data_IF_745862047713
#
_entry.id   IF_745862047713
#
_cell.length_a   1.000
_cell.length_b   1.000
_cell.length_c   1.000
_cell.angle_alpha   90.00
_cell.angle_beta   90.00
_cell.angle_gamma   90.00
#
_symmetry.space_group_name_H-M   'P 1'
#
loop_
_entity.id
_entity.type
_entity.pdbx_description
1 polymer ?
#
# COMPACT_ATOMS: atom_id res chain seq x y z
N UNK A 1 21.93 -20.20 9.98
CA UNK A 1 23.18 -20.32 10.73
C UNK A 1 22.86 -20.77 11.83
N UNK A 2 23.73 -21.90 12.27
CA UNK A 2 23.56 -22.59 13.79
C UNK A 2 23.35 -21.67 14.52
N UNK A 3 22.55 -21.19 15.63
CA UNK A 3 22.49 -20.45 16.23
C UNK A 3 23.80 -20.40 17.71
N UNK A 4 24.17 -18.87 17.88
CA UNK A 4 25.69 -19.18 18.64
C UNK A 4 25.19 -19.10 19.96
N UNK A 5 25.89 -20.55 20.47
CA UNK A 5 25.66 -20.99 21.97
C UNK A 5 26.98 -20.57 22.52
N UNK A 6 26.08 -18.98 23.50
CA UNK A 6 27.12 -18.36 24.28
C UNK A 6 26.66 -16.35 23.74
N UNK A 7 26.46 -15.45 24.92
CA UNK A 7 25.60 -14.48 24.53
C UNK A 7 27.24 -13.29 24.07
N UNK A 8 28.19 -13.63 24.19
CA UNK A 8 29.49 -12.78 23.45
C UNK A 8 29.54 -13.12 22.08
N UNK A 9 28.99 -15.32 21.75
CA UNK A 9 29.01 -15.20 20.46
C UNK A 9 27.85 -14.52 19.31
N UNK A 10 26.76 -14.40 20.36
CA UNK A 10 25.88 -13.88 19.34
C UNK A 10 25.74 -12.49 19.29
N UNK A 11 26.46 -11.69 20.55
CA UNK A 11 26.88 -10.36 19.99
C UNK A 11 27.47 -10.30 19.08
N UNK A 12 28.92 -10.96 18.80
CA UNK A 12 30.09 -10.80 17.58
C UNK A 12 28.98 -11.37 16.40
N UNK A 13 28.49 -12.36 16.46
CA UNK A 13 27.31 -12.54 15.29
C UNK A 13 26.74 -11.42 14.95
N UNK A 14 26.02 -10.62 15.82
CA UNK A 14 24.87 -9.26 15.63
C UNK A 14 25.85 -8.09 14.96
N UNK A 15 27.35 -8.17 15.52
CA UNK A 15 27.83 -6.93 14.80
C UNK A 15 28.12 -7.59 13.37
N UNK A 16 28.47 -8.56 12.92
CA UNK A 16 28.82 -8.97 11.58
C UNK A 16 27.76 -8.54 10.88
N UNK A 17 26.42 -9.40 11.20
CA UNK A 17 24.80 -8.80 10.78
C UNK A 17 24.99 -7.78 10.50
N UNK A 18 25.19 -6.80 11.07
CA UNK A 18 24.81 -5.31 10.53
C UNK A 18 25.24 -4.80 8.97
N UNK A 19 26.57 -5.28 8.68
CA UNK A 19 27.00 -4.47 7.22
C UNK A 19 26.11 -5.22 6.35
N UNK A 20 25.74 -6.53 6.55
CA UNK A 20 25.10 -7.81 5.29
C UNK A 20 23.45 -6.82 5.46
N UNK A 21 23.07 -6.91 6.53
CA UNK A 21 21.54 -6.13 6.90
C UNK A 21 21.51 -4.74 5.91
N UNK A 22 22.32 -3.75 6.40
CA UNK A 22 22.75 -2.32 5.58
C UNK A 22 22.49 -2.61 4.27
N UNK A 23 23.40 -3.30 3.69
CA UNK A 23 23.29 -4.02 2.32
C UNK A 23 22.05 -4.26 1.25
N UNK A 24 21.66 -5.01 2.35
CA UNK A 24 20.95 -5.67 2.31
C UNK A 24 19.29 -4.77 2.24
N UNK A 25 19.02 -3.85 3.09
CA UNK A 25 18.59 -2.80 3.14
C UNK A 25 18.16 -1.83 2.10
N UNK A 26 19.69 -1.50 1.52
CA UNK A 26 20.48 -0.59 0.77
C UNK A 26 19.57 -0.68 -0.65
N UNK A 27 19.99 -2.10 -0.91
CA UNK A 27 19.51 -2.92 -2.26
C UNK A 27 17.80 -2.58 -2.43
N UNK A 28 16.68 -2.78 -0.81
CA UNK A 28 15.97 -2.81 -1.33
C UNK A 28 15.44 -1.39 -1.73
N UNK A 29 16.11 -0.06 -1.08
CA UNK A 29 15.75 1.36 -1.04
C UNK A 29 15.95 1.60 -2.76
N UNK A 30 17.38 1.32 -3.29
CA UNK A 30 16.93 1.31 -4.71
C UNK A 30 16.31 0.82 -5.11
N UNK A 31 16.18 -0.29 -4.96
CA UNK A 31 14.84 -0.92 -6.04
C UNK A 31 13.55 -0.41 -5.89
N UNK A 32 13.22 -0.14 -4.02
CA UNK A 32 12.35 0.66 -4.16
C UNK A 32 12.24 2.19 -4.50
N UNK A 33 12.92 2.74 -4.82
CA UNK A 33 13.11 4.05 -5.31
C UNK A 33 12.94 4.16 -7.23
N UNK A 34 13.62 3.26 -7.66
CA UNK A 34 13.31 2.67 -8.71
C UNK A 34 11.98 2.54 -9.16
N UNK A 35 11.34 1.30 -8.70
CA UNK A 35 9.86 0.99 -9.02
C UNK A 35 9.07 1.55 -8.00
N UNK A 36 9.37 2.67 -7.64
CA UNK A 36 7.92 3.51 -6.60
C UNK A 36 7.18 4.34 -7.42
N UNK A 37 7.44 5.02 -8.43
CA UNK A 37 6.92 5.70 -8.55
C UNK A 37 5.77 4.86 -10.17
N UNK A 38 6.36 3.85 -10.40
CA UNK A 38 5.66 2.80 -11.71
C UNK A 38 4.47 2.13 -10.47
N UNK A 39 4.69 1.91 -9.67
CA UNK A 39 3.96 1.27 -8.80
C UNK A 39 2.88 2.46 -8.49
N UNK A 40 3.24 3.38 -7.79
CA UNK A 40 2.51 4.46 -7.54
C UNK A 40 1.18 4.93 -8.75
N UNK A 41 2.18 4.56 -10.06
CA UNK A 41 1.32 5.01 -11.58
C UNK A 41 -0.03 3.90 -11.56
N UNK A 42 0.21 2.28 -11.40
CA UNK A 42 -0.55 1.00 -11.32
C UNK A 42 -1.84 1.27 -10.37
N UNK A 43 -1.56 1.29 -9.05
CA UNK A 43 -2.24 2.01 -8.01
C UNK A 43 -3.38 3.21 -8.00
N UNK A 44 -2.71 4.09 -8.63
CA UNK A 44 -3.33 5.38 -8.83
C UNK A 44 -4.38 5.28 -10.03
N UNK A 45 -3.93 4.42 -11.14
CA UNK A 45 -5.14 4.04 -12.19
C UNK A 45 -6.17 3.48 -11.69
N UNK A 46 -5.73 2.20 -10.86
CA UNK A 46 -6.55 1.46 -10.27
C UNK A 46 -7.66 1.67 -9.99
N UNK A 47 -6.89 2.33 -8.47
CA UNK A 47 -7.84 3.36 -7.75
C UNK A 47 -8.74 4.00 -7.92
N UNK A 48 -8.62 4.70 -9.06
CA UNK A 48 -9.15 5.50 -10.02
C UNK A 48 -9.93 5.12 -10.32
N UNK A 49 -10.06 4.00 -11.49
CA UNK A 49 -11.14 3.76 -12.47
C UNK A 49 -12.17 2.57 -11.04
N UNK A 50 -11.98 1.78 -9.94
CA UNK A 50 -12.41 1.47 -8.81
C UNK A 50 -13.39 2.89 -8.66
N UNK A 51 -12.76 3.91 -8.16
CA UNK A 51 -13.69 4.95 -7.54
C UNK A 51 -14.79 5.87 -8.46
N UNK A 52 -14.10 5.73 -9.52
CA UNK A 52 -15.30 6.33 -10.87
C UNK A 52 -16.03 5.11 -11.21
N UNK A 53 -16.03 4.07 -11.06
CA UNK A 53 -16.69 2.93 -11.13
C UNK A 53 -18.09 2.43 -10.01
N UNK A 54 -17.62 2.68 -8.73
CA UNK A 54 -18.54 2.51 -7.97
C UNK A 54 -19.31 4.11 -7.33
N UNK A 55 -18.88 5.15 -7.58
CA UNK A 55 -19.13 6.21 -7.41
C UNK A 55 -20.30 6.76 -7.83
N UNK A 56 -21.15 6.31 -8.80
CA UNK A 56 -22.23 6.00 -9.54
C UNK A 56 -23.23 5.08 -9.08
N UNK A 57 -22.82 4.27 -8.90
CA UNK A 57 -23.62 3.29 -7.88
C UNK A 57 -23.62 3.48 -6.39
N UNK A 58 -22.96 3.88 -5.87
CA UNK A 58 -23.15 4.31 -4.33
C UNK A 58 -24.22 5.94 -4.11
N UNK A 59 -23.89 6.61 -5.38
CA UNK A 59 -25.08 7.91 -5.34
C UNK A 59 -26.50 7.36 -5.36
N UNK A 60 -26.24 6.88 -6.50
CA UNK A 60 -27.53 6.53 -6.97
C UNK A 60 -28.16 5.73 -5.63
N UNK A 61 -27.56 4.73 -5.06
CA UNK A 61 -27.98 3.98 -3.97
C UNK A 61 -27.96 4.56 -2.57
N UNK A 62 -27.47 6.03 -2.41
CA UNK A 62 -28.21 6.47 -1.47
C UNK A 62 -29.16 7.57 -1.32
N UNK A 63 -28.96 8.12 -2.66
CA UNK A 63 -30.25 8.81 -2.64
C UNK A 63 -31.68 8.20 -3.06
N UNK A 64 -31.54 6.59 -3.41
CA UNK A 64 -32.72 5.68 -3.25
C UNK A 64 -32.95 5.50 -1.97
N UNK A 65 -32.15 5.37 -0.86
CA UNK A 65 -31.78 4.76 0.54
C UNK A 65 -32.88 6.31 0.89
N UNK A 66 -32.23 7.44 1.28
CA UNK A 66 -32.62 8.80 1.34
C UNK A 66 -34.37 9.01 1.15
N UNK A 67 -34.18 8.39 -0.13
CA UNK A 67 -36.05 8.73 -1.19
C UNK A 67 -37.05 7.36 -0.29
N UNK A 68 -36.51 6.66 0.08
CA UNK A 68 -37.34 5.35 0.63
C UNK A 68 -37.34 5.49 2.20
N UNK A 69 -36.56 5.97 2.70
CA UNK A 69 -36.83 6.17 4.40
C UNK A 69 -37.66 7.17 5.02
N UNK A 70 -38.25 6.31 5.50
CA UNK A 70 -39.78 6.67 6.33
C UNK A 70 -39.54 7.63 7.84
N UNK A 71 -38.38 7.11 8.43
CA UNK A 71 -37.84 8.18 9.38
C UNK A 71 -37.84 9.92 9.22
N UNK A 72 -37.41 10.00 7.97
CA UNK A 72 -36.63 11.24 7.60
C UNK A 72 -38.39 12.20 6.86
N UNK A 73 -38.25 13.22 7.90
CA UNK A 73 -38.97 14.16 7.30
C UNK A 73 -38.71 14.67 6.08
N UNK A 74 -39.51 15.56 5.36
CA UNK A 74 -39.54 15.78 3.97
C UNK A 74 -38.45 16.75 4.15
N UNK A 75 -38.17 17.94 4.39
CA UNK A 75 -36.81 18.50 4.43
C UNK A 75 -35.61 18.21 5.10
N UNK A 76 -35.93 17.49 5.74
CA UNK A 76 -34.11 16.47 6.06
C UNK A 76 -33.89 15.85 4.86
N UNK A 77 -35.06 15.32 3.84
CA UNK A 77 -34.48 14.37 2.91
C UNK A 77 -33.85 15.90 1.68
N UNK A 78 -34.56 16.66 1.60
CA UNK A 78 -33.89 17.42 0.64
C UNK A 78 -32.85 18.48 1.08
N UNK A 79 -32.49 18.45 2.18
CA UNK A 79 -31.27 18.86 3.37
C UNK A 79 -30.42 18.14 3.44
N UNK A 80 -30.74 16.56 3.15
CA UNK A 80 -29.36 15.62 3.05
C UNK A 80 -28.78 14.95 1.96
N UNK A 81 -29.95 15.31 0.26
CA UNK A 81 -29.44 15.29 -0.84
C UNK A 81 -29.11 16.59 -1.20
N UNK A 82 -28.88 17.61 -0.59
CA UNK A 82 -28.20 18.81 -1.15
C UNK A 82 -26.92 18.59 0.17
N UNK A 83 -26.94 17.85 0.68
CA UNK A 83 -25.35 18.08 1.25
C UNK A 83 -24.23 16.34 0.59
N UNK A 84 -25.20 15.42 0.33
CA UNK A 84 -24.76 14.57 -0.11
C UNK A 84 -23.24 15.10 -1.60
N UNK A 85 -23.99 15.75 -2.69
CA UNK A 85 -22.88 16.47 -3.63
C UNK A 85 -21.26 16.81 -3.26
N UNK A 86 -21.80 17.59 -1.74
CA UNK A 86 -20.47 17.98 -0.88
C UNK A 86 -19.83 16.84 -0.32
N UNK A 87 -20.16 15.56 0.02
CA UNK A 87 -20.11 14.57 0.69
C UNK A 87 -18.80 13.70 -0.14
N UNK A 88 -19.39 13.55 -1.46
CA UNK A 88 -18.76 12.88 -2.79
C UNK A 88 -17.64 13.58 -2.65
N UNK A 89 -17.60 14.88 -3.15
CA UNK A 89 -16.77 15.91 -3.47
C UNK A 89 -15.40 15.71 -2.88
N UNK A 90 -15.60 15.92 -1.19
CA UNK A 90 -15.11 15.42 -0.20
C UNK A 90 -13.82 14.11 -0.06
N UNK A 91 -14.85 13.17 -0.47
CA UNK A 91 -14.66 11.79 -0.47
C UNK A 91 -13.39 11.33 -1.40
N UNK A 92 -13.69 12.15 -2.56
CA UNK A 92 -12.79 11.61 -3.90
C UNK A 92 -11.92 12.37 -3.67
N UNK A 93 -11.19 13.73 -3.00
CA UNK A 93 -10.38 14.23 -2.39
C UNK A 93 -9.71 13.53 -1.27
N UNK A 94 -10.25 12.96 -0.31
CA UNK A 94 -9.82 12.11 0.38
C UNK A 94 -9.18 10.42 0.09
N UNK A 95 -9.64 10.38 -0.91
CA UNK A 95 -9.54 8.85 -2.05
C UNK A 95 -8.08 9.30 -3.04
N UNK A 96 -8.13 10.48 -3.44
CA UNK A 96 -6.63 11.03 -4.34
C UNK A 96 -5.33 11.01 -3.36
N UNK A 97 -5.59 11.54 -2.37
CA UNK A 97 -4.49 11.64 -1.19
C UNK A 97 -4.05 10.00 -0.41
N UNK A 98 -5.15 9.31 -0.13
CA UNK A 98 -5.04 7.88 0.55
C UNK A 98 -4.40 6.77 -0.61
N UNK A 99 -4.60 7.05 -2.24
CA UNK A 99 -4.48 6.13 -3.07
C UNK A 99 -2.71 6.74 -3.45
N UNK A 100 -2.84 8.25 -3.50
CA UNK A 100 -1.12 8.25 -3.72
C UNK A 100 -0.28 7.89 -2.12
N UNK A 101 -0.74 8.18 -1.21
CA UNK A 101 -0.04 7.62 0.54
C UNK A 101 0.22 6.20 0.40
N UNK A 102 -0.89 5.90 -0.13
CA UNK A 102 -1.05 4.31 -0.02
C UNK A 102 0.03 3.44 -1.17
N UNK A 103 -0.13 4.02 -2.34
CA UNK A 103 1.11 3.65 -3.67
C UNK A 103 2.18 4.07 -2.87
N UNK A 104 2.83 5.13 -2.70
CA UNK A 104 3.90 5.21 -2.65
C UNK A 104 4.57 4.34 -1.51
N UNK A 105 3.81 4.42 -0.07
CA UNK A 105 4.36 2.79 1.04
C UNK A 105 4.35 1.91 0.51
N UNK A 106 2.86 1.31 -0.62
CA UNK A 106 3.06 -0.34 -0.55
C UNK A 106 4.45 -0.07 -1.93
N UNK A 107 4.84 1.07 -2.66
CA UNK A 107 5.94 0.71 -4.22
C UNK A 107 7.38 0.94 -3.38
N UNK A 108 7.25 1.14 -2.08
CA UNK A 108 8.55 1.74 -1.76
C UNK A 108 9.24 0.66 -0.84
N UNK A 109 7.82 0.30 0.19
CA UNK A 109 8.25 -1.00 1.36
C UNK A 109 8.14 -2.66 0.25
N UNK A 110 7.46 -2.90 -0.54
CA UNK A 110 7.70 -3.80 -0.74
C UNK A 110 8.45 -4.55 -2.17
N UNK A 111 9.13 -3.52 -2.14
CA UNK A 111 10.83 -4.13 -3.01
C UNK A 111 11.57 -4.02 -1.74
N UNK A 112 11.73 -3.47 -0.88
CA UNK A 112 12.34 -3.73 0.23
C UNK A 112 12.12 -5.39 1.04
N UNK A 113 10.74 -5.24 1.67
CA UNK A 113 10.61 -6.63 1.99
C UNK A 113 11.11 -7.87 1.01
N UNK A 114 10.71 -7.88 0.01
CA UNK A 114 11.51 -8.77 -1.00
C UNK A 114 12.72 -9.08 -1.19
N UNK A 115 13.38 -7.98 -0.74
CA UNK A 115 14.95 -8.43 -0.23
C UNK A 115 15.24 -9.15 0.19
N UNK A 116 14.60 -8.79 1.82
CA UNK A 116 14.54 -9.54 2.93
C UNK A 116 14.17 -11.18 2.95
N UNK A 117 13.04 -11.61 2.02
CA UNK A 117 12.73 -12.26 2.05
C UNK A 117 13.32 -13.39 1.14
N UNK A 118 13.61 -12.64 0.13
CA UNK A 118 14.47 -13.63 -0.68
C UNK A 118 15.96 -14.37 -0.12
N UNK A 119 16.64 -13.96 1.11
CA UNK A 119 17.27 -14.31 1.99
C UNK A 119 17.33 -14.90 3.38
N UNK A 120 16.00 -14.69 4.10
CA UNK A 120 14.79 -15.29 4.94
C UNK A 120 14.62 -16.89 4.42
N UNK A 121 14.09 -17.00 2.86
CA UNK A 121 13.50 -18.52 2.77
C UNK A 121 14.29 -19.42 2.20
N UNK A 122 15.66 -19.32 2.30
CA UNK A 122 16.73 -20.03 1.76
C UNK A 122 16.58 -20.93 0.60
N UNK A 123 16.27 -19.98 -0.31
CA UNK A 123 16.40 -19.92 -1.88
C UNK A 123 17.61 -20.15 -2.36
N UNK A 124 17.74 -20.88 -3.46
CA UNK A 124 19.03 -21.04 -3.80
C UNK A 124 19.41 -19.98 -4.74
N UNK A 125 20.51 -19.57 -4.85
CA UNK A 125 21.22 -17.98 -5.44
C UNK A 125 20.50 -17.14 -4.43
N UNK A 126 20.30 -16.84 -3.19
CA UNK A 126 20.08 -15.37 -2.57
C UNK A 126 20.15 -14.30 -3.42
N UNK A 127 21.60 -13.74 -3.54
CA UNK A 127 22.01 -12.86 -4.22
C UNK A 127 20.77 -12.32 -5.69
N UNK A 128 20.99 -13.63 -6.48
CA UNK A 128 19.95 -13.36 -7.85
C UNK A 128 18.97 -13.04 -7.60
N UNK A 129 18.13 -13.99 -6.35
CA UNK A 129 16.76 -13.62 -5.97
C UNK A 129 16.43 -12.19 -4.93
N UNK A 130 17.26 -11.87 -4.49
CA UNK A 130 17.59 -10.46 -3.68
C UNK A 130 17.79 -9.33 -5.01
N UNK A 131 17.65 -9.61 -6.43
CA UNK A 131 17.81 -8.61 -7.52
C UNK A 131 16.96 -8.90 -8.12
N UNK A 132 15.97 -10.29 -8.71
CA UNK A 132 14.98 -10.50 -9.54
C UNK A 132 14.03 -10.62 -8.65
N UNK A 133 13.52 -11.05 -8.16
CA UNK A 133 12.70 -11.09 -7.13
C UNK A 133 11.40 -9.43 -6.62
N UNK A 134 10.27 -9.33 -6.83
CA UNK A 134 9.86 -8.17 -6.47
C UNK A 134 9.79 -7.34 -7.65
N UNK A 135 10.74 -7.34 -8.47
CA UNK A 135 11.05 -6.65 -9.95
C UNK A 135 10.25 -7.49 -11.28
N UNK A 136 10.03 -8.46 -10.97
CA UNK A 136 8.89 -9.18 -12.28
C UNK A 136 9.05 -10.27 -11.67
N UNK A 137 7.82 -11.09 -11.57
CA UNK A 137 7.32 -12.24 -11.21
C UNK A 137 6.55 -13.05 -12.15
#
# INVERSE_FOLDING_TARGET
MEPPTGILSSLWQFILFIPYFTGLLLLGIIKGVIFCPLICLIVAIGNSAIILGLLPVHGIWTLYSISTAKQLGPILKIFLCLCLPLGIILWFGVSIIGSILGGAIYGFLSPIFATFDAVGEGKSNPLFHCFYDGTWS
#
